data_IF_035275030061
#
_entry.id   IF_035275030061
#
_cell.length_a   1.000
_cell.length_b   1.000
_cell.length_c   1.000
_cell.angle_alpha   90.00
_cell.angle_beta   90.00
_cell.angle_gamma   90.00
#
_symmetry.space_group_name_H-M   'P 1'
#
loop_
_entity.id
_entity.type
_entity.pdbx_description
1 polymer ?
#
# COMPACT_ATOMS: atom_id res chain seq x y z
N UNK A 1 27.01 0.35 -11.21
CA UNK A 1 26.87 1.75 -9.87
C UNK A 1 25.82 1.59 -9.67
N UNK A 2 25.31 2.10 -10.50
CA UNK A 2 23.50 2.41 -10.47
C UNK A 2 22.62 1.77 -9.59
N UNK A 3 22.72 0.74 -10.31
CA UNK A 3 21.56 -0.69 -9.58
C UNK A 3 21.82 -0.46 -7.66
N UNK A 4 23.51 -0.48 -7.48
CA UNK A 4 23.85 -0.46 -5.86
C UNK A 4 22.88 0.90 -5.45
N UNK A 5 23.41 1.94 -6.09
CA UNK A 5 22.50 3.52 -5.18
C UNK A 5 21.52 3.44 -5.06
N UNK A 6 20.53 2.53 -6.17
CA UNK A 6 19.19 2.33 -6.39
C UNK A 6 18.62 1.27 -5.00
N UNK A 7 19.49 0.41 -4.90
CA UNK A 7 19.45 -0.84 -3.58
C UNK A 7 19.24 -0.33 -2.20
N UNK A 8 20.78 0.60 -2.13
CA UNK A 8 20.79 1.24 -0.84
C UNK A 8 20.12 2.46 -0.50
N UNK A 9 19.07 2.87 -1.81
CA UNK A 9 18.22 3.67 -1.27
C UNK A 9 16.85 3.53 -1.32
N UNK A 10 16.99 2.30 -1.65
CA UNK A 10 15.13 1.59 -1.08
C UNK A 10 15.92 1.19 0.58
N UNK A 11 16.48 0.29 0.65
CA UNK A 11 16.70 -0.01 1.82
C UNK A 11 16.95 1.00 2.57
N UNK A 12 17.43 2.23 2.67
CA UNK A 12 17.18 3.00 3.17
C UNK A 12 15.95 3.64 3.90
N UNK A 13 15.05 3.60 2.66
CA UNK A 13 14.01 4.26 2.41
C UNK A 13 12.90 3.43 3.50
N UNK A 14 13.19 2.01 3.13
CA UNK A 14 12.20 0.86 3.80
C UNK A 14 12.40 1.14 5.40
N UNK A 15 14.16 1.29 5.71
CA UNK A 15 14.41 1.18 7.07
C UNK A 15 13.27 2.73 8.05
N UNK A 16 13.34 3.46 7.38
CA UNK A 16 12.55 5.04 7.85
C UNK A 16 11.35 5.03 7.88
N UNK A 17 10.36 4.40 6.82
CA UNK A 17 8.92 4.13 6.92
C UNK A 17 8.85 3.09 7.40
N UNK A 18 9.70 1.91 8.06
CA UNK A 18 8.93 1.05 8.61
C UNK A 18 9.09 1.73 10.48
N UNK A 19 10.11 2.75 10.42
CA UNK A 19 9.84 3.07 11.52
C UNK A 19 9.07 4.25 12.01
N UNK A 20 9.11 4.89 10.81
CA UNK A 20 7.88 5.99 11.51
C UNK A 20 6.06 5.41 11.26
N UNK A 21 6.02 4.59 10.36
CA UNK A 21 4.64 3.72 10.30
C UNK A 21 4.71 3.29 12.31
N UNK A 22 5.77 2.18 13.00
CA UNK A 22 5.90 1.82 14.17
C UNK A 22 5.29 3.00 14.80
N UNK A 23 6.07 4.50 15.15
CA UNK A 23 6.14 5.70 15.69
C UNK A 23 4.39 6.47 15.75
N UNK A 24 3.52 5.88 14.82
CA UNK A 24 1.91 6.35 14.82
C UNK A 24 1.47 4.71 14.93
N UNK A 25 1.99 3.86 15.18
CA UNK A 25 1.23 2.82 15.31
C UNK A 25 1.27 2.61 16.85
N UNK A 26 1.88 3.20 17.63
CA UNK A 26 2.37 2.97 18.93
C UNK A 26 0.92 3.89 19.62
N UNK A 27 1.27 4.73 19.82
CA UNK A 27 -0.24 5.64 19.76
C UNK A 27 -1.72 5.32 19.45
N UNK A 28 -1.63 4.96 18.32
CA UNK A 28 -2.91 4.20 18.03
C UNK A 28 -2.96 2.67 18.59
N UNK A 29 -2.39 1.78 18.78
CA UNK A 29 -2.46 0.85 20.00
C UNK A 29 -2.60 1.35 21.00
N UNK A 30 -2.16 2.31 21.73
CA UNK A 30 -2.65 2.62 22.83
C UNK A 30 -3.85 3.16 23.23
N UNK A 31 -4.30 4.13 21.53
CA UNK A 31 -5.69 4.62 21.88
C UNK A 31 -6.78 3.38 21.95
N UNK A 32 -6.55 2.37 20.88
CA UNK A 32 -6.86 0.86 20.72
C UNK A 32 -7.09 0.24 21.91
N UNK A 33 -5.92 0.12 23.09
CA UNK A 33 -6.22 -0.76 24.26
C UNK A 33 -7.52 0.15 25.13
N UNK A 34 -7.74 1.89 25.22
CA UNK A 34 -8.58 2.35 25.36
C UNK A 34 -10.36 1.98 25.29
N UNK A 35 -10.20 1.58 24.06
CA UNK A 35 -11.24 1.42 23.35
C UNK A 35 -11.56 0.07 23.04
N UNK A 36 -10.95 -1.15 23.91
CA UNK A 36 -11.12 -2.24 23.06
C UNK A 36 -10.27 -3.04 21.77
N UNK A 37 -9.62 -2.46 21.54
CA UNK A 37 -8.73 -3.06 19.84
C UNK A 37 -7.36 -2.59 20.06
N UNK A 38 -7.30 -3.02 20.76
CA UNK A 38 -5.85 -3.10 21.37
C UNK A 38 -4.07 -2.97 20.14
N UNK A 39 -5.11 -3.92 18.92
CA UNK A 39 -3.96 -4.13 17.85
C UNK A 39 -4.45 -3.37 16.68
N UNK A 40 -4.92 -1.84 17.19
CA UNK A 40 -5.74 -0.71 16.25
C UNK A 40 -3.76 -0.08 15.65
N UNK A 41 -3.51 -0.21 14.20
CA UNK A 41 -2.78 0.67 13.98
C UNK A 41 -3.36 1.31 12.46
N UNK A 42 -2.20 1.81 11.31
CA UNK A 42 -2.67 2.78 10.95
C UNK A 42 -2.93 1.74 9.30
N UNK A 43 -1.93 0.35 9.43
CA UNK A 43 -2.78 -0.79 8.37
C UNK A 43 -4.12 -1.36 8.75
N UNK A 44 -4.46 -1.40 9.92
CA UNK A 44 -5.60 -2.13 10.36
C UNK A 44 -6.80 -0.85 9.89
N UNK A 45 -6.52 0.02 10.30
CA UNK A 45 -7.70 1.36 9.91
C UNK A 45 -7.53 0.97 8.03
N UNK A 46 -6.55 1.18 7.51
CA UNK A 46 -6.57 1.38 5.92
C UNK A 46 -6.99 -0.42 5.55
N UNK A 47 -6.80 -1.03 6.21
CA UNK A 47 -7.64 -2.87 6.21
C UNK A 47 -9.15 -2.56 6.46
N UNK A 48 -9.53 -1.90 6.90
CA UNK A 48 -11.01 -1.87 7.05
C UNK A 48 -11.88 -1.01 6.08
N UNK A 49 -10.75 0.45 5.99
CA UNK A 49 -11.28 0.78 4.64
C UNK A 49 -11.32 0.56 3.82
N UNK A 50 -9.97 -0.49 3.21
CA UNK A 50 -10.26 -0.87 1.90
C UNK A 50 -11.08 -2.23 1.32
N UNK A 51 -11.81 -3.05 2.93
CA UNK A 51 -12.35 -3.71 2.57
C UNK A 51 -13.21 -3.69 1.32
N UNK A 52 -14.04 -2.82 1.76
CA UNK A 52 -15.05 -2.39 0.51
C UNK A 52 -14.67 -2.28 -0.88
N UNK A 53 -13.42 -2.04 -1.04
CA UNK A 53 -12.51 -1.42 -1.68
C UNK A 53 -12.27 -2.63 -2.56
N UNK A 54 -11.87 -3.81 -1.94
CA UNK A 54 -11.54 -5.05 -2.38
C UNK A 54 -12.51 -5.87 -2.62
N UNK A 55 -13.54 -5.75 -2.04
CA UNK A 55 -15.09 -6.66 -2.55
C UNK A 55 -15.30 -5.67 -3.87
N UNK A 56 -15.40 -4.62 -3.98
CA UNK A 56 -15.76 -4.00 -5.18
C UNK A 56 -15.18 -4.40 -6.57
N UNK A 57 -13.85 -4.97 -6.27
CA UNK A 57 -12.69 -5.49 -7.27
C UNK A 57 -13.14 -7.05 -7.53
N UNK A 58 -14.15 -7.55 -7.24
CA UNK A 58 -14.81 -8.83 -7.21
C UNK A 58 -13.88 -9.63 -6.02
N UNK A 59 -13.30 -9.51 -4.69
CA UNK A 59 -12.51 -9.96 -3.96
C UNK A 59 -13.99 -10.97 -2.97
N UNK A 60 -14.38 -12.03 -2.75
CA UNK A 60 -15.16 -12.23 -2.09
C UNK A 60 -15.24 -11.93 -0.50
N UNK A 61 -16.47 -11.50 -0.17
CA UNK A 61 -16.54 -11.30 1.00
C UNK A 61 -15.50 -11.53 2.48
N UNK A 62 -15.80 -12.83 2.22
CA UNK A 62 -14.90 -13.47 3.29
C UNK A 62 -13.12 -13.39 3.56
N UNK A 63 -13.11 -12.89 2.62
CA UNK A 63 -11.41 -12.83 2.16
C UNK A 63 -10.78 -11.70 2.18
N UNK A 64 -12.27 -10.25 1.88
CA UNK A 64 -12.29 -9.47 1.36
C UNK A 64 -11.33 -8.51 2.76
N UNK A 65 -11.52 -8.46 3.53
CA UNK A 65 -10.48 -7.93 4.67
C UNK A 65 -9.06 -8.62 4.61
N UNK A 66 -8.34 -9.56 4.35
CA UNK A 66 -6.77 -9.59 3.71
C UNK A 66 -6.82 -8.93 2.72
N UNK A 67 -7.19 -8.97 1.47
CA UNK A 67 -6.97 -8.33 0.37
C UNK A 67 -6.70 -6.37 1.37
N UNK A 68 -7.69 -6.21 1.61
CA UNK A 68 -8.07 -5.06 2.13
C UNK A 68 -6.54 -4.49 2.76
N UNK A 69 -5.92 -5.14 3.82
CA UNK A 69 -4.92 -5.23 4.54
C UNK A 69 -3.80 -5.08 3.75
N UNK A 70 -4.04 -5.87 2.65
CA UNK A 70 -2.68 -5.86 2.19
C UNK A 70 -2.43 -4.31 1.20
N UNK A 71 -3.87 -3.98 0.62
CA UNK A 71 -3.87 -2.67 -0.26
C UNK A 71 -3.71 -1.46 0.80
N UNK A 72 -3.50 -1.89 2.20
CA UNK A 72 -3.50 -0.91 3.35
C UNK A 72 -1.73 -0.87 3.55
N UNK A 73 -1.45 -1.69 3.74
CA UNK A 73 0.02 -1.77 3.83
C UNK A 73 0.64 -1.19 2.32
N UNK A 74 0.58 -1.15 1.49
CA UNK A 74 0.90 -0.96 0.26
C UNK A 74 0.61 0.33 0.16
N UNK A 75 -0.22 1.10 0.95
CA UNK A 75 -0.46 2.70 0.72
C UNK A 75 0.23 3.28 1.61
N UNK A 76 0.51 2.55 2.78
CA UNK A 76 0.86 3.27 4.54
C UNK A 76 2.69 2.96 3.87
N UNK A 77 3.15 1.88 3.61
CA UNK A 77 4.42 1.85 3.61
C UNK A 77 5.27 1.35 2.30
N UNK A 78 4.64 0.33 1.09
CA UNK A 78 4.92 0.02 -0.09
C UNK A 78 4.56 -1.36 -0.43
N UNK A 79 4.26 -1.41 -2.00
CA UNK A 79 4.23 -2.58 -2.34
C UNK A 79 4.69 -3.83 -2.08
N UNK A 80 5.79 -3.68 -2.05
CA UNK A 80 7.02 -4.70 -1.93
C UNK A 80 6.84 -5.53 -0.37
N UNK A 81 6.47 -4.58 0.64
CA UNK A 81 6.12 -5.08 2.18
C UNK A 81 4.68 -5.58 2.21
N UNK A 82 3.69 -4.66 0.92
CA UNK A 82 2.82 -5.92 0.91
C UNK A 82 2.59 -6.94 0.04
N UNK A 83 3.82 -7.50 -0.71
CA UNK A 83 3.91 -8.29 -1.70
C UNK A 83 4.51 -9.76 -0.71
N UNK A 84 5.57 -8.86 0.35
CA UNK A 84 5.93 -10.33 1.21
C UNK A 84 4.72 -10.76 1.79
N UNK A 85 4.04 -9.79 2.84
CA UNK A 85 2.75 -10.59 3.51
C UNK A 85 2.04 -11.25 2.54
N UNK A 86 1.61 -10.92 1.51
CA UNK A 86 0.76 -11.84 0.33
C UNK A 86 1.29 -12.87 0.41
N UNK A 87 2.69 -12.61 0.37
CA UNK A 87 3.57 -14.57 0.25
C UNK A 87 2.79 -15.24 1.71
N UNK A 88 3.02 -14.16 2.68
CA UNK A 88 2.60 -15.08 3.91
C UNK A 88 1.29 -15.88 4.53
N UNK A 89 0.36 -15.29 3.33
CA UNK A 89 -0.81 -15.53 3.61
C UNK A 89 -1.49 -16.27 3.01
N UNK A 90 -0.72 -16.54 1.72
CA UNK A 90 -0.83 -17.78 0.03
C UNK A 90 0.32 -18.93 1.32
N UNK A 91 0.90 -18.29 1.75
CA UNK A 91 1.28 -19.75 2.39
C UNK A 91 0.64 -20.49 3.63
N UNK A 92 -0.11 -19.46 4.20
CA UNK A 92 -1.54 -20.05 5.65
C UNK A 92 -2.32 -20.46 4.67
N UNK A 93 -2.88 -20.65 3.50
CA UNK A 93 -4.33 -20.92 2.67
C UNK A 93 -5.18 -19.88 2.64
N UNK A 94 -4.74 -18.30 3.05
CA UNK A 94 -5.79 -17.23 3.64
C UNK A 94 -6.38 -16.56 2.21
N UNK A 95 -5.94 -16.89 1.47
CA UNK A 95 -6.18 -16.24 -0.20
C UNK A 95 -7.03 -17.36 -0.89
N UNK A 96 -7.84 -17.30 -1.63
CA UNK A 96 -8.26 -17.94 -3.43
C UNK A 96 -7.77 -17.46 -4.41
N UNK A 97 -7.19 -18.32 -4.98
CA UNK A 97 -6.70 -18.04 -6.37
C UNK A 97 -7.08 -16.96 -7.24
N UNK A 98 -8.29 -16.62 -6.88
CA UNK A 98 -8.91 -15.18 -7.36
C UNK A 98 -8.49 -14.34 -6.72
N UNK A 99 -8.82 -14.64 -5.28
CA UNK A 99 -8.15 -13.00 -4.62
C UNK A 99 -6.66 -12.72 -4.61
N UNK A 100 -5.59 -13.66 -4.77
CA UNK A 100 -4.86 -13.90 -4.97
C UNK A 100 -4.28 -12.88 -6.58
N UNK A 101 -4.73 -13.19 -7.49
CA UNK A 101 -4.61 -12.41 -8.55
C UNK A 101 -5.31 -11.04 -8.83
N UNK A 102 -6.46 -10.86 -8.03
CA UNK A 102 -6.68 -9.22 -7.40
C UNK A 102 -6.16 -8.71 -6.60
N UNK A 103 -5.07 -8.86 -5.90
CA UNK A 103 -4.47 -8.64 -5.11
C UNK A 103 -3.14 -8.30 -5.15
N UNK A 104 -2.60 -9.60 -6.37
CA UNK A 104 -1.28 -9.21 -7.35
C UNK A 104 -1.85 -7.96 -8.11
N UNK A 105 -2.77 -7.89 -9.15
CA UNK A 105 -2.99 -6.16 -9.81
C UNK A 105 -3.01 -4.93 -9.11
N UNK A 106 -3.73 -5.22 -7.95
CA UNK A 106 -3.92 -4.44 -6.75
C UNK A 106 -2.98 -3.51 -6.21
N UNK A 107 -1.86 -4.73 -6.15
CA UNK A 107 -0.32 -4.58 -5.54
C UNK A 107 0.61 -3.50 -6.21
N UNK A 108 0.49 -3.98 -7.64
CA UNK A 108 0.90 -3.53 -8.68
C UNK A 108 1.05 -2.36 -9.02
N UNK A 109 1.28 -1.26 -7.88
CA UNK A 109 2.03 -0.26 -8.45
C UNK A 109 2.39 1.05 -7.37
N UNK A 110 3.56 2.09 -7.53
CA UNK A 110 4.00 2.64 -7.04
C UNK A 110 3.58 3.70 -5.88
N UNK A 111 2.00 3.66 -5.75
CA UNK A 111 1.12 4.21 -5.53
C UNK A 111 1.10 4.58 -3.58
N UNK A 112 1.82 5.70 -3.21
CA UNK A 112 2.28 5.05 -1.36
C UNK A 112 2.58 6.49 -0.92
N UNK A 113 2.69 6.81 0.04
CA UNK A 113 2.94 8.08 0.55
C UNK A 113 4.23 8.43 0.18
N UNK A 114 5.31 6.95 0.72
CA UNK A 114 6.98 7.22 0.20
C UNK A 114 7.41 8.03 -1.20
N UNK A 115 6.31 7.61 -2.23
CA UNK A 115 6.71 7.39 -3.63
C UNK A 115 6.76 9.39 -4.19
N UNK A 116 5.44 9.55 -3.07
CA UNK A 116 5.12 11.19 -3.03
C UNK A 116 6.52 11.96 -2.79
N UNK A 117 7.32 11.77 -1.89
CA UNK A 117 8.68 12.31 -1.55
C UNK A 117 9.32 11.80 -2.54
N UNK A 118 9.79 10.60 -3.18
CA UNK A 118 10.50 9.97 -4.19
C UNK A 118 9.75 11.11 -5.23
N UNK A 119 8.96 11.26 -6.26
CA UNK A 119 8.50 12.17 -6.97
C UNK A 119 8.82 13.78 -7.06
N UNK A 120 8.92 14.60 -5.43
CA UNK A 120 9.62 15.64 -5.30
C UNK A 120 10.76 15.37 -5.44
N UNK A 121 11.34 14.52 -4.67
CA UNK A 121 13.04 14.40 -4.88
C UNK A 121 13.86 14.46 -6.35
N UNK A 122 12.98 13.52 -6.95
CA UNK A 122 13.43 12.94 -8.45
C UNK A 122 13.15 14.19 -9.60
N UNK A 123 11.72 14.38 -9.94
CA UNK A 123 11.72 15.27 -10.70
C UNK A 123 12.36 16.35 -10.35
N UNK A 124 11.59 17.22 -8.79
CA UNK A 124 11.78 18.50 -8.22
C UNK A 124 13.83 18.57 -8.49
N UNK A 125 14.52 17.86 -8.67
CA UNK A 125 16.39 17.55 -8.71
C UNK A 125 16.48 18.24 -10.31
N UNK A 126 15.63 17.65 -11.11
CA UNK A 126 15.47 18.23 -12.58
C UNK A 126 14.69 19.44 -13.24
N UNK A 127 13.76 19.69 -12.28
CA UNK A 127 13.07 20.72 -12.52
C UNK A 127 12.60 21.52 -10.92
N UNK A 128 13.63 22.48 -10.43
CA UNK A 128 13.79 23.01 -9.07
C UNK A 128 12.28 24.06 -8.50
N UNK A 129 12.00 24.51 -9.61
CA UNK A 129 10.77 25.43 -9.80
C UNK A 129 9.60 25.08 -9.58
N UNK A 130 9.33 23.56 -9.77
CA UNK A 130 8.33 22.87 -10.36
C UNK A 130 7.79 22.18 -8.74
N UNK A 131 8.70 21.69 -7.56
CA UNK A 131 8.58 21.18 -6.74
C UNK A 131 7.38 21.58 -5.88
N UNK A 132 7.13 22.88 -5.94
CA UNK A 132 5.47 23.37 -4.66
C UNK A 132 4.45 22.36 -5.34
N UNK A 133 4.49 22.47 -6.85
CA UNK A 133 3.05 22.33 -7.53
C UNK A 133 3.23 20.45 -7.98
N UNK A 134 4.36 19.71 -7.32
CA UNK A 134 4.48 18.79 -7.17
C UNK A 134 3.71 18.22 -5.98
N UNK A 135 4.49 19.03 -4.81
CA UNK A 135 3.84 18.90 -3.37
C UNK A 135 2.43 18.58 -3.43
N UNK A 136 1.62 19.69 -4.12
CA UNK A 136 0.54 20.33 -4.13
C UNK A 136 -0.44 19.00 -4.91
N UNK A 137 -0.07 18.57 -5.60
CA UNK A 137 -0.78 17.17 -6.50
C UNK A 137 -0.48 16.11 -5.91
N UNK A 138 0.55 15.85 -5.22
CA UNK A 138 0.96 14.35 -4.88
C UNK A 138 0.01 13.52 -3.84
N UNK A 139 -1.24 13.76 -3.45
CA UNK A 139 -1.93 13.47 -2.64
C UNK A 139 -2.92 12.94 -3.73
N UNK A 140 -3.52 13.54 -4.75
CA UNK A 140 -4.60 12.95 -5.78
C UNK A 140 -3.35 12.55 -6.46
N UNK A 141 -2.33 12.41 -7.18
CA UNK A 141 -1.38 11.51 -7.72
C UNK A 141 -1.75 10.16 -7.14
N UNK A 142 -0.89 10.41 -6.35
CA UNK A 142 -1.35 8.99 -5.46
C UNK A 142 -2.82 7.99 -5.54
N UNK A 143 -3.62 9.09 -5.11
CA UNK A 143 -4.93 8.37 -5.34
C UNK A 143 -5.21 7.62 -6.74
N UNK A 144 -5.10 8.93 -7.47
CA UNK A 144 -5.17 8.59 -8.80
C UNK A 144 -4.35 6.85 -9.41
N UNK A 145 -3.33 6.81 -9.01
CA UNK A 145 -2.27 5.69 -8.87
C UNK A 145 -2.63 4.81 -8.52
N UNK A 146 -3.26 4.65 -7.36
CA UNK A 146 -4.15 3.12 -6.51
C UNK A 146 -5.31 2.98 -7.27
N UNK A 147 -6.21 4.02 -7.93
CA UNK A 147 -6.89 3.32 -8.99
C UNK A 147 -6.60 3.11 -9.91
N UNK A 148 -6.04 3.39 -10.69
CA UNK A 148 -5.42 2.84 -11.81
C UNK A 148 -5.20 1.78 -11.44
N UNK A 149 -4.36 0.58 -10.28
CA UNK A 149 -4.29 -0.54 -9.88
C UNK A 149 -5.41 -0.88 -9.57
N UNK A 150 -6.38 -0.58 -9.22
CA UNK A 150 -7.81 -1.45 -8.67
C UNK A 150 -8.63 -1.59 -9.78
N UNK A 151 -8.60 -0.50 -10.92
CA UNK A 151 -9.38 -0.93 -12.90
C UNK A 151 -8.46 -2.09 -12.98
N UNK A 152 -6.84 -2.25 -13.05
CA UNK A 152 -6.62 -3.29 -13.14
C UNK A 152 -6.89 -4.59 -12.89
N UNK A 153 -6.74 -4.42 -11.79
CA UNK A 153 -7.42 -5.61 -10.83
C UNK A 153 -8.64 -6.05 -10.88
N UNK A 154 -9.36 -4.78 -11.45
CA UNK A 154 -11.23 -5.35 -11.05
C UNK A 154 -11.56 -6.18 -12.40
N UNK A 155 -10.53 -5.66 -13.92
CA UNK A 155 -10.27 -6.27 -15.05
C UNK A 155 -9.82 -8.10 -15.24
N UNK A 156 -8.68 -7.72 -14.17
CA UNK A 156 -8.11 -9.08 -13.73
C UNK A 156 -8.83 -10.08 -13.26
N UNK A 157 -9.48 -9.51 -12.16
CA UNK A 157 -10.73 -10.54 -11.36
C UNK A 157 -11.87 -10.85 -12.52
N UNK A 158 -12.27 -10.14 -13.24
CA UNK A 158 -13.39 -10.27 -14.38
C UNK A 158 -13.05 -11.16 -15.20
N UNK A 159 -12.02 -11.33 -15.63
CA UNK A 159 -11.13 -11.93 -16.54
C UNK A 159 -11.45 -13.69 -16.05
N UNK A 160 -10.75 -13.99 -15.07
CA UNK A 160 -10.87 -15.29 -14.33
C UNK A 160 -12.12 -16.12 -13.74
N UNK A 161 -13.38 -15.52 -13.85
CA UNK A 161 -14.17 -15.85 -13.05
C UNK A 161 -15.02 -15.46 -11.86
#
# INVERSE_FOLDING_TARGET
ADGLKLALNVGAMLIAFVALIAMIDWPLAWLGGHIGVPSLSLNSILGVVCRPLAWLMGVPWAESGQVGTLIGIKTAVNEFVGYIEMEKMIAAGQLSERAQVIATYALCGFSNFSSIAIQIGGIGGIAPERKSDLARVGLRAMVAGSLACFQTATIAGFLIG
#
